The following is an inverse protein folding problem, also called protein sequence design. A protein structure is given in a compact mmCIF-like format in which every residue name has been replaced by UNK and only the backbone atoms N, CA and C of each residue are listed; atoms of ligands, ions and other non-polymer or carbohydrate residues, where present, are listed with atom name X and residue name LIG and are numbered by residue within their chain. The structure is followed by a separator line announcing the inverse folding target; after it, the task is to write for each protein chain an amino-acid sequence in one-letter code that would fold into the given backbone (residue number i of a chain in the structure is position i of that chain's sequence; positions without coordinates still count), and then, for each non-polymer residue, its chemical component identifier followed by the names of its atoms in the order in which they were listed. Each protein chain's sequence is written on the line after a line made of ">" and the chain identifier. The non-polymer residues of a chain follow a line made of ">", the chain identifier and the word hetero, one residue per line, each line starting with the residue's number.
data_IF_170547920376
#
_entry.id   IF_170547920376
#
_cell.length_a   1.000
_cell.length_b   1.000
_cell.length_c   1.000
_cell.angle_alpha   90.00
_cell.angle_beta   90.00
_cell.angle_gamma   90.00
#
_symmetry.space_group_name_H-M   'P 1'
#
loop_
_entity.id
_entity.type
_entity.pdbx_description
1 polymer ?
#
# COMPACT_ATOMS: atom_id res chain seq x y z
N UNK A 1 4.73 8.13 4.15
CA UNK A 1 4.27 7.27 2.98
C UNK A 1 2.69 7.95 2.77
N UNK A 2 2.24 8.42 1.46
CA UNK A 2 1.16 9.03 1.49
C UNK A 2 0.25 7.87 0.04
N UNK A 3 -0.69 7.88 0.03
CA UNK A 3 -1.04 7.23 -1.24
C UNK A 3 -2.55 7.71 -1.40
N UNK A 4 -2.75 8.19 -2.66
CA UNK A 4 -4.06 9.07 -2.84
C UNK A 4 -4.46 8.66 -3.96
N UNK A 5 -5.97 9.22 -4.60
CA UNK A 5 -6.20 8.66 -5.64
C UNK A 5 -7.35 7.16 -5.88
N UNK A 6 -7.70 6.15 -4.67
CA UNK A 6 -7.99 5.13 -4.72
C UNK A 6 -9.44 5.60 -4.82
N UNK A 7 -10.21 4.01 -5.84
CA UNK A 7 -11.98 4.09 -6.17
C UNK A 7 -12.14 4.32 -4.90
N UNK A 8 -13.29 4.98 -4.46
CA UNK A 8 -13.80 4.98 -3.09
C UNK A 8 -14.84 4.20 -3.03
N UNK A 9 -15.05 3.75 -2.05
CA UNK A 9 -16.00 2.29 -1.61
C UNK A 9 -15.13 1.33 -2.24
N UNK A 10 -14.02 0.91 -2.44
CA UNK A 10 -13.31 0.24 -2.95
C UNK A 10 -12.37 -1.04 -1.46
N UNK A 11 -12.95 -1.69 -1.55
CA UNK A 11 -11.09 -2.56 -0.46
C UNK A 11 -10.13 -3.17 -1.32
N UNK A 12 -8.79 -2.77 -1.12
CA UNK A 12 -7.11 -3.42 -1.11
C UNK A 12 -6.53 -3.59 0.12
N UNK A 13 -5.86 -4.41 -0.35
CA UNK A 13 -4.41 -4.71 0.15
C UNK A 13 -3.27 -3.88 0.34
N UNK A 14 -2.68 -3.75 1.53
CA UNK A 14 -1.58 -3.27 1.16
C UNK A 14 -0.66 -4.34 1.43
N UNK A 15 0.42 -4.38 0.09
CA UNK A 15 1.88 -5.06 0.30
C UNK A 15 2.48 -4.21 0.54
N UNK A 16 3.91 -4.96 1.76
CA UNK A 16 5.14 -4.22 1.42
C UNK A 16 5.81 -5.00 0.67
N UNK A 17 6.67 -4.26 -0.47
CA UNK A 17 7.72 -4.64 -1.11
C UNK A 17 8.74 -4.85 -0.50
N UNK A 18 9.64 -5.58 -0.17
CA UNK A 18 10.98 -5.49 0.63
C UNK A 18 11.73 -5.57 0.13
N UNK A 19 13.45 -5.44 0.40
CA UNK A 19 14.52 -5.09 -0.41
C UNK A 19 15.10 -6.05 -0.72
N UNK A 20 14.54 -7.42 -0.52
CA UNK A 20 14.87 -8.55 -0.98
C UNK A 20 13.98 -9.21 -2.55
N UNK A 21 13.53 -8.32 -2.71
CA UNK A 21 12.20 -8.69 -3.76
C UNK A 21 11.29 -9.09 -3.33
N UNK A 22 11.01 -9.54 -1.99
CA UNK A 22 9.93 -10.63 -1.21
C UNK A 22 8.82 -9.38 -1.12
N UNK A 23 7.64 -10.15 -1.22
CA UNK A 23 6.44 -9.45 -0.66
C UNK A 23 5.77 -9.89 0.39
N UNK A 24 5.03 -8.81 1.35
CA UNK A 24 4.18 -9.03 2.70
C UNK A 24 2.93 -8.59 2.76
N UNK A 25 1.73 -8.96 3.13
CA UNK A 25 0.45 -8.51 3.32
C UNK A 25 0.98 -7.82 4.74
N UNK A 26 0.58 -5.90 4.60
CA UNK A 26 1.05 -5.88 6.14
C UNK A 26 -0.68 -4.98 6.66
N UNK A 27 -1.73 -5.94 5.58
CA UNK A 27 -2.86 -5.77 6.08
C UNK A 27 -4.33 -5.09 5.04
N UNK A 28 -5.57 -4.94 5.28
CA UNK A 28 -6.39 -4.75 4.88
C UNK A 28 -6.85 -3.43 4.86
N UNK A 29 -7.58 -2.57 3.64
CA UNK A 29 -8.21 -1.18 4.10
C UNK A 29 -9.35 -1.16 3.15
N UNK A 30 -10.15 -0.45 3.46
CA UNK A 30 -11.01 0.60 2.89
C UNK A 30 -10.86 1.85 2.37
N UNK A 31 -11.25 2.08 1.29
CA UNK A 31 -11.02 3.62 0.29
C UNK A 31 -12.25 4.18 1.13
N UNK A 32 -12.50 4.91 1.77
CA UNK A 32 -13.75 5.99 2.22
C UNK A 32 -14.13 6.62 1.11
N UNK A 33 -15.26 7.13 1.21
CA UNK A 33 -16.27 7.61 -0.02
C UNK A 33 -15.64 8.87 -0.24
N UNK A 34 -14.65 9.64 0.38
CA UNK A 34 -13.91 11.03 0.11
C UNK A 34 -12.57 10.84 -0.80
N UNK A 35 -12.56 9.72 -1.19
CA UNK A 35 -11.47 8.80 -2.02
C UNK A 35 -9.64 9.42 -1.40
N UNK A 36 -9.74 9.79 -0.30
CA UNK A 36 -8.82 10.08 0.63
C UNK A 36 -8.34 9.22 1.88
N UNK A 37 -7.31 8.91 2.09
CA UNK A 37 -6.84 7.92 3.37
C UNK A 37 -5.60 8.51 3.48
N UNK A 38 -5.04 7.80 4.72
CA UNK A 38 -3.85 7.87 5.13
C UNK A 38 -4.11 5.76 5.75
N UNK A 39 -2.76 5.47 5.19
CA UNK A 39 -2.56 4.33 5.57
C UNK A 39 -1.00 4.20 5.99
N UNK A 40 -1.06 3.84 7.10
CA UNK A 40 0.30 3.26 7.82
C UNK A 40 0.74 2.26 7.98
N UNK A 41 1.95 1.30 7.61
CA UNK A 41 2.34 0.09 7.49
C UNK A 41 3.60 -0.06 8.04
N UNK A 42 3.46 -0.78 8.95
CA UNK A 42 5.17 -0.79 10.17
C UNK A 42 5.76 -2.46 9.33
N UNK A 43 7.14 -1.34 9.76
CA UNK A 43 8.24 -2.15 9.51
C UNK A 43 9.77 -1.94 9.59
N UNK A 44 10.53 -2.45 9.20
CA UNK A 44 11.99 -2.27 9.86
C UNK A 44 12.16 -1.10 8.41
N UNK A 45 12.52 0.22 9.31
CA UNK A 45 12.82 1.32 7.75
C UNK A 45 13.72 1.11 6.58
N UNK A 46 14.91 0.10 6.94
CA UNK A 46 15.95 -0.28 6.37
C UNK A 46 15.50 -1.84 5.24
N UNK A 47 14.66 -2.12 5.68
CA UNK A 47 14.39 -3.55 4.64
C UNK A 47 12.80 -3.18 3.74
N UNK A 48 12.10 -1.75 4.17
CA UNK A 48 10.84 -1.60 3.19
C UNK A 48 11.35 -0.78 2.24
N UNK A 49 11.20 -1.04 1.04
CA UNK A 49 11.83 -0.82 -0.42
C UNK A 49 10.21 0.17 -0.61
N UNK A 50 8.82 -0.25 -1.14
CA UNK A 50 8.02 0.38 -1.73
C UNK A 50 6.60 -0.65 -0.94
N UNK A 51 5.33 0.36 -0.68
CA UNK A 51 4.30 -0.05 -0.38
C UNK A 51 3.73 0.34 -1.57
N UNK A 52 2.39 -0.95 -2.02
CA UNK A 52 1.81 -1.10 -3.10
C UNK A 52 0.19 -1.30 -1.93
N UNK A 53 -0.44 -0.36 -3.14
CA UNK A 53 -2.10 -0.53 -2.97
C UNK A 53 -2.45 -1.64 -4.06
N UNK A 54 -2.93 -2.71 -3.76
CA UNK A 54 -2.98 -3.96 -4.71
C UNK A 54 -4.71 -4.14 -4.84
N UNK A 55 -5.31 -4.11 -5.82
CA UNK A 55 -6.73 -4.42 -6.07
C UNK A 55 -6.73 -6.21 -6.28
N UNK A 56 -8.42 -6.67 -5.80
CA UNK A 56 -8.97 -7.98 -5.49
C UNK A 56 -8.54 -8.76 -7.20
N UNK A 57 -7.72 -9.81 -7.27
CA UNK A 57 -6.74 -10.29 -8.43
C UNK A 57 -5.41 -9.95 -8.32
N UNK A 58 -4.89 -9.34 -7.38
CA UNK A 58 -3.42 -8.95 -7.41
C UNK A 58 -2.89 -7.61 -8.32
N UNK A 59 -3.46 -7.28 -9.29
CA UNK A 59 -3.32 -5.79 -9.84
C UNK A 59 -2.86 -4.61 -9.15
N UNK A 60 -1.96 -4.37 -8.89
CA UNK A 60 -0.78 -2.89 -8.76
C UNK A 60 -1.65 -1.56 -8.62
N UNK A 61 -2.47 -1.13 -7.98
CA UNK A 61 -3.56 0.26 -8.73
C UNK A 61 -2.46 1.31 -8.04
N UNK A 62 -1.53 1.67 -7.03
CA UNK A 62 -0.72 2.49 -6.81
C UNK A 62 0.21 2.52 -6.13
N UNK A 63 1.57 3.13 -6.46
CA UNK A 63 2.29 2.53 -5.61
C UNK A 63 3.08 4.06 -4.98
N UNK A 64 3.98 3.69 -3.67
CA UNK A 64 4.47 4.77 -2.90
C UNK A 64 6.27 3.93 -2.84
N UNK A 65 7.11 5.17 -3.07
CA UNK A 65 8.65 4.26 -2.59
C UNK A 65 9.06 5.62 -1.26
N UNK A 66 9.55 4.60 -0.53
CA UNK A 66 10.42 5.34 0.53
C UNK A 66 11.56 6.17 -0.25
N UNK A 67 11.45 7.40 0.22
CA UNK A 67 12.47 8.49 0.08
C UNK A 67 13.40 8.69 1.09
N UNK A 68 14.40 8.66 1.14
CA UNK A 68 15.64 8.71 2.04
C UNK A 68 16.13 10.16 1.93
#
# INVERSE_FOLDING_TARGET
>A
MQITAGRPGTHYTCRLLLKDGSSRTAGQWWMPASGRATWIAYGSSGAIDRVDLVRDGGHVWASAVLRS
#
